data_IF_239414138113
#
_entry.id   IF_239414138113
#
_cell.length_a   1.000
_cell.length_b   1.000
_cell.length_c   1.000
_cell.angle_alpha   90.00
_cell.angle_beta   90.00
_cell.angle_gamma   90.00
#
_symmetry.space_group_name_H-M   'P 1'
#
loop_
_entity.id
_entity.type
_entity.pdbx_description
1 polymer ?
#
# COMPACT_ATOMS: atom_id res chain seq x y z
N UNK A 1 -7.15 -1.74 20.56
CA UNK A 1 -6.96 -2.81 19.30
C UNK A 1 -5.99 -1.81 18.38
N UNK A 2 -4.90 -1.67 18.35
CA UNK A 2 -4.38 -0.61 17.25
C UNK A 2 -3.76 -1.26 15.99
N UNK A 3 -5.08 -0.96 15.16
CA UNK A 3 -4.62 -1.74 13.31
C UNK A 3 -4.08 -0.72 13.14
N UNK A 4 -2.79 -1.46 13.13
CA UNK A 4 -1.09 -1.45 12.51
C UNK A 4 -0.95 -1.45 10.92
N UNK A 5 -1.33 -0.50 10.60
CA UNK A 5 -1.18 -0.55 8.85
C UNK A 5 -0.08 -0.21 8.79
N UNK A 6 1.05 -0.72 8.06
CA UNK A 6 1.93 -0.71 7.61
C UNK A 6 2.05 0.33 7.16
N UNK A 7 1.67 0.89 6.22
CA UNK A 7 1.35 2.43 5.27
C UNK A 7 0.60 3.30 5.52
N UNK A 8 1.15 4.56 5.73
CA UNK A 8 0.09 5.43 5.70
C UNK A 8 0.08 6.50 4.07
N UNK A 9 -1.12 6.82 4.27
CA UNK A 9 -1.74 7.90 3.30
C UNK A 9 0.05 8.83 3.17
N UNK A 10 -0.41 9.32 1.65
CA UNK A 10 0.86 10.16 1.21
C UNK A 10 2.23 9.94 1.45
N UNK A 11 2.34 7.99 1.92
CA UNK A 11 4.14 7.61 2.08
C UNK A 11 4.27 7.26 0.62
N UNK A 12 5.85 7.30 0.26
CA UNK A 12 6.33 6.93 -0.91
C UNK A 12 6.69 4.99 -0.56
N UNK A 13 6.17 4.06 -1.27
CA UNK A 13 6.88 2.93 -1.02
C UNK A 13 6.94 2.26 -2.66
N UNK A 14 7.89 1.37 -2.31
CA UNK A 14 8.28 0.51 -4.07
C UNK A 14 7.43 -0.56 -4.20
N UNK A 15 7.02 -0.66 -5.17
CA UNK A 15 6.07 -1.56 -5.84
C UNK A 15 7.22 -3.06 -6.06
N UNK A 16 6.82 -4.61 -5.60
CA UNK A 16 7.99 -5.44 -5.63
C UNK A 16 7.65 -5.92 -7.31
N UNK A 17 6.58 -6.11 -7.22
CA UNK A 17 6.40 -6.40 -9.03
C UNK A 17 7.24 -5.42 -9.68
N UNK A 18 7.09 -4.55 -9.75
CA UNK A 18 7.85 -3.59 -11.19
C UNK A 18 9.08 -2.67 -10.71
N UNK A 19 9.31 -2.51 -9.29
CA UNK A 19 10.57 -2.08 -8.73
C UNK A 19 10.20 -0.43 -8.95
N UNK A 20 8.85 0.28 -9.10
CA UNK A 20 8.91 1.77 -9.33
C UNK A 20 8.49 2.01 -7.86
N UNK A 21 8.72 3.46 -7.68
CA UNK A 21 7.75 3.98 -6.33
C UNK A 21 6.67 4.73 -6.62
N UNK A 22 5.83 4.41 -5.93
CA UNK A 22 4.25 5.56 -5.74
C UNK A 22 4.42 6.01 -4.65
N UNK A 23 3.44 6.97 -5.03
CA UNK A 23 2.65 6.79 -3.65
C UNK A 23 1.22 6.62 -3.39
N UNK A 24 1.48 5.71 -1.73
CA UNK A 24 0.18 5.99 -1.29
C UNK A 24 -1.14 6.71 -1.16
N UNK A 25 -2.19 6.67 -1.99
CA UNK A 25 -3.09 7.50 -1.69
C UNK A 25 -4.35 7.50 -0.23
N UNK A 26 -4.91 5.99 -0.64
CA UNK A 26 -5.51 5.29 0.33
C UNK A 26 -5.53 4.08 0.95
N UNK A 27 -5.69 3.93 1.58
CA UNK A 27 -5.88 2.07 2.33
C UNK A 27 -7.18 1.86 2.45
N UNK A 28 -7.49 0.52 2.00
CA UNK A 28 -8.75 0.00 3.02
C UNK A 28 -8.64 -1.41 3.45
N UNK A 29 -9.15 -2.14 4.56
CA UNK A 29 -8.98 -3.11 5.09
C UNK A 29 -10.27 -3.76 4.68
N UNK A 30 -9.90 -5.30 3.91
CA UNK A 30 -10.28 -6.21 3.41
C UNK A 30 -10.40 -7.25 4.18
N UNK A 31 -11.51 -7.27 5.14
CA UNK A 31 -12.39 -8.59 5.89
C UNK A 31 -12.01 -9.84 5.62
N UNK A 32 -12.10 -10.29 4.33
CA UNK A 32 -12.38 -10.96 3.50
C UNK A 32 -11.38 -12.15 3.40
N UNK A 33 -10.09 -11.30 3.54
CA UNK A 33 -8.53 -11.61 3.37
C UNK A 33 -8.16 -11.01 4.79
N UNK A 34 -8.64 -10.27 5.61
CA UNK A 34 -7.78 -9.78 6.95
C UNK A 34 -6.92 -9.28 6.58
N UNK A 35 -6.60 -8.84 5.39
CA UNK A 35 -5.58 -7.61 4.89
C UNK A 35 -5.92 -6.63 4.43
N UNK A 36 -4.79 -5.39 4.32
CA UNK A 36 -5.17 -4.07 4.14
C UNK A 36 -4.58 -3.99 2.26
N UNK A 37 -5.57 -3.75 1.47
CA UNK A 37 -5.46 -3.06 0.38
C UNK A 37 -4.54 -1.60 0.51
N UNK A 38 -4.07 -1.51 -0.62
CA UNK A 38 -3.32 -0.05 -0.57
C UNK A 38 -3.98 0.47 -2.05
N UNK A 39 -4.07 2.21 -2.31
CA UNK A 39 -4.47 2.77 -3.76
C UNK A 39 -3.63 3.49 -4.15
N UNK A 40 -3.04 3.61 -5.30
CA UNK A 40 -1.52 4.49 -5.25
C UNK A 40 -2.48 5.77 -6.20
N UNK A 41 -1.72 7.13 -5.74
CA UNK A 41 -2.09 8.22 -6.84
C UNK A 41 -1.87 8.40 -8.33
N UNK A 42 -0.80 7.26 -8.49
CA UNK A 42 -0.53 7.37 -10.13
C UNK A 42 -1.70 6.51 -10.70
N UNK A 43 -2.09 5.66 -9.96
CA UNK A 43 -2.51 4.19 -10.51
C UNK A 43 -4.04 4.29 -9.34
N UNK A 44 -4.76 4.97 -9.36
CA UNK A 44 -5.70 5.18 -8.74
C UNK A 44 -6.88 3.86 -9.06
N UNK A 45 -6.77 3.40 -10.54
CA UNK A 45 -7.31 1.72 -10.40
C UNK A 45 -7.10 0.62 -10.20
N UNK A 46 -5.65 0.61 -9.90
CA UNK A 46 -4.87 0.07 -9.35
C UNK A 46 -4.75 -0.62 -7.27
N UNK A 47 -5.02 -1.70 -7.16
CA UNK A 47 -4.65 -1.87 -5.75
C UNK A 47 -3.30 -2.61 -5.48
N UNK A 48 -2.57 -2.31 -4.87
CA UNK A 48 -1.53 -3.63 -3.88
C UNK A 48 -1.79 -3.92 -3.19
N UNK A 49 -1.54 -4.93 -2.50
CA UNK A 49 -1.39 -5.59 -1.11
C UNK A 49 -0.18 -5.17 -0.75
N UNK A 50 -0.10 -5.25 0.79
CA UNK A 50 1.20 -4.91 1.78
C UNK A 50 2.29 -6.00 1.16
N UNK A 51 1.73 -6.98 0.92
CA UNK A 51 3.08 -7.95 0.76
C UNK A 51 3.67 -7.76 -0.77
N UNK A 52 3.24 -7.08 -1.61
CA UNK A 52 3.20 -6.34 -2.90
C UNK A 52 4.13 -4.83 -2.24
N UNK A 53 4.43 -4.53 -2.12
CA UNK A 53 5.04 -2.78 -1.73
C UNK A 53 5.87 -3.21 -0.21
N UNK A 54 6.86 -2.27 -0.70
CA UNK A 54 7.81 -2.21 0.14
C UNK A 54 8.01 -0.94 0.81
N UNK A 55 8.45 -0.85 2.18
CA UNK A 55 8.71 0.42 2.76
C UNK A 55 10.06 0.71 2.09
N UNK A 56 10.44 1.97 1.29
CA UNK A 56 11.32 2.72 1.19
C UNK A 56 11.76 3.34 3.09
N UNK A 57 12.83 2.39 3.22
CA UNK A 57 13.29 2.57 4.49
C UNK A 57 14.68 3.11 3.97
N UNK A 58 15.16 4.60 4.22
CA UNK A 58 16.12 5.28 4.14
C UNK A 58 16.91 5.28 5.45
#
# INVERSE_FOLDING_TARGET
MKNKNKFITNQKVRLKSTGETITINKFSYVPNMKRYSYTCVEHPKTFYFEEEIEQLES
#
